data_IF_778968683203
#
_entry.id   IF_778968683203
#
_cell.length_a   1.000
_cell.length_b   1.000
_cell.length_c   1.000
_cell.angle_alpha   90.00
_cell.angle_beta   90.00
_cell.angle_gamma   90.00
#
_symmetry.space_group_name_H-M   'P 1'
#
loop_
_entity.id
_entity.type
_entity.pdbx_description
1 polymer ?
#
# COMPACT_ATOMS: atom_id res chain seq x y z
N UNK A 1 5.30 13.53 17.42
CA UNK A 1 5.48 12.02 16.80
C UNK A 1 6.44 12.37 15.23
N UNK A 2 7.75 11.54 15.82
CA UNK A 2 8.88 12.13 14.95
C UNK A 2 8.59 11.29 13.85
N UNK A 3 8.20 11.39 12.43
CA UNK A 3 8.38 11.06 11.00
C UNK A 3 9.84 11.41 10.08
N UNK A 4 10.64 10.65 10.59
CA UNK A 4 12.28 10.58 9.71
C UNK A 4 11.54 10.17 8.46
N UNK A 5 11.15 10.65 7.43
CA UNK A 5 10.90 9.92 5.89
C UNK A 5 12.71 9.53 5.55
N UNK A 6 12.99 8.50 5.51
CA UNK A 6 14.12 8.06 4.68
C UNK A 6 14.10 8.79 3.09
N UNK A 7 15.10 9.25 2.84
CA UNK A 7 14.67 10.21 1.41
C UNK A 7 14.28 9.60 0.15
N UNK A 8 14.98 8.31 -0.08
CA UNK A 8 14.46 7.30 -0.62
C UNK A 8 13.08 6.61 -0.56
N UNK A 9 12.80 6.26 0.70
CA UNK A 9 11.76 5.58 0.32
C UNK A 9 10.53 6.35 0.76
N UNK A 10 10.78 7.73 1.06
CA UNK A 10 9.55 8.71 0.76
C UNK A 10 9.49 8.77 -1.13
N UNK A 11 10.57 8.80 -1.81
CA UNK A 11 9.95 9.11 -3.05
C UNK A 11 9.02 7.70 -3.63
N UNK A 12 9.05 6.69 -3.57
CA UNK A 12 8.18 5.71 -3.86
C UNK A 12 7.54 5.58 -3.35
N UNK A 13 7.23 6.04 -1.84
CA UNK A 13 5.86 5.84 -1.09
C UNK A 13 4.85 6.87 -1.49
N UNK A 14 5.67 8.06 -2.19
CA UNK A 14 5.05 9.35 -2.86
C UNK A 14 4.46 8.93 -4.35
N UNK A 15 5.10 8.26 -4.75
CA UNK A 15 4.67 7.91 -6.57
C UNK A 15 3.40 6.72 -6.46
N UNK A 16 3.90 5.80 -5.14
CA UNK A 16 2.70 4.97 -4.63
C UNK A 16 1.13 5.77 -4.43
N UNK A 17 1.30 6.66 -3.73
CA UNK A 17 0.15 7.63 -3.41
C UNK A 17 -0.25 8.15 -4.51
N UNK A 18 0.38 8.92 -5.45
CA UNK A 18 0.35 9.58 -6.32
C UNK A 18 -0.42 8.46 -7.53
N UNK A 19 -0.07 7.30 -8.06
CA UNK A 19 -0.19 5.71 -8.73
C UNK A 19 0.42 6.78 -10.17
N UNK A 20 1.17 7.63 -9.89
CA UNK A 20 2.15 7.95 -10.94
C UNK A 20 3.64 7.71 -10.27
N UNK A 21 4.69 7.68 -11.83
CA UNK A 21 5.88 7.93 -11.96
C UNK A 21 6.53 6.91 -10.74
N UNK A 22 6.07 5.48 -10.73
CA UNK A 22 6.30 4.25 -10.23
C UNK A 22 7.91 3.74 -10.54
N UNK A 23 8.45 3.59 -9.59
CA UNK A 23 9.63 2.94 -9.91
C UNK A 23 9.98 1.39 -11.45
N UNK A 24 10.51 1.44 -12.14
CA UNK A 24 11.04 0.46 -13.10
C UNK A 24 10.75 -1.34 -12.94
N UNK A 25 10.83 -1.58 -11.79
CA UNK A 25 10.81 -2.47 -10.60
C UNK A 25 9.41 -2.94 -10.50
N UNK A 26 8.47 -2.22 -10.69
CA UNK A 26 6.98 -2.22 -9.95
C UNK A 26 6.38 -2.83 -10.82
N UNK A 27 6.22 -3.95 -10.16
CA UNK A 27 5.48 -5.85 -10.57
C UNK A 27 4.03 -5.22 -10.42
N UNK A 28 2.58 -5.21 -11.18
CA UNK A 28 1.12 -4.95 -10.52
C UNK A 28 0.44 -6.22 -9.92
N UNK A 29 0.55 -5.99 -8.35
CA UNK A 29 -0.28 -7.26 -7.88
C UNK A 29 -1.53 -6.98 -8.12
N UNK A 30 -2.37 -8.27 -8.67
CA UNK A 30 -3.73 -8.31 -8.86
C UNK A 30 -4.46 -8.43 -7.20
N UNK A 31 -5.20 -7.25 -7.05
CA UNK A 31 -6.16 -7.48 -5.83
C UNK A 31 -7.51 -7.81 -5.50
N UNK A 32 -7.79 -8.54 -5.38
CA UNK A 32 -9.00 -9.16 -4.91
C UNK A 32 -10.38 -9.07 -3.91
N UNK A 33 -11.74 -8.46 -4.06
CA UNK A 33 -12.15 -7.73 -2.66
C UNK A 33 -12.40 -6.86 -1.98
N UNK A 34 -11.90 -5.61 -3.10
CA UNK A 34 -12.32 -4.35 -3.12
C UNK A 34 -11.47 -3.62 -4.37
N UNK A 35 -11.42 -2.61 -4.41
CA UNK A 35 -10.88 -1.33 -4.80
C UNK A 35 -9.75 -1.24 -4.14
N UNK A 36 -8.19 -1.50 -4.61
CA UNK A 36 -7.69 -0.91 -4.26
C UNK A 36 -6.29 -1.34 -4.96
N UNK A 37 -4.73 -0.53 -4.87
CA UNK A 37 -3.74 -0.96 -5.88
C UNK A 37 -2.72 -1.27 -5.07
N UNK A 38 -1.68 -2.41 -5.54
CA UNK A 38 -0.56 -3.46 -5.08
C UNK A 38 0.00 -3.22 -6.47
N UNK A 39 1.53 -3.17 -5.98
CA UNK A 39 2.65 -3.48 -6.51
C UNK A 39 3.73 -4.09 -5.79
N UNK A 40 4.71 -4.92 -6.14
CA UNK A 40 5.64 -5.27 -5.80
C UNK A 40 6.96 -4.34 -6.50
N UNK A 41 7.39 -3.73 -5.46
CA UNK A 41 8.88 -3.13 -5.77
C UNK A 41 10.01 -3.71 -4.71
N UNK A 42 11.15 -3.86 -5.62
CA UNK A 42 12.32 -4.47 -4.84
C UNK A 42 12.26 -4.92 -3.68
N UNK A 43 11.06 -6.07 -3.79
CA UNK A 43 10.32 -7.14 -2.61
C UNK A 43 9.73 -6.59 -1.62
N UNK A 44 9.79 -5.44 -1.40
CA UNK A 44 8.59 -4.80 -0.58
C UNK A 44 7.28 -4.80 -1.76
N UNK A 45 5.71 -4.79 -0.99
CA UNK A 45 5.15 -5.06 -1.22
C UNK A 45 4.24 -3.02 -0.90
N UNK A 46 3.80 -2.86 -1.76
CA UNK A 46 3.05 -1.26 -1.75
C UNK A 46 1.75 -1.17 -2.24
N UNK A 47 0.84 -0.58 -1.39
CA UNK A 47 -0.45 -0.64 -1.80
C UNK A 47 -0.92 0.75 -1.32
N UNK A 48 -1.56 0.76 -1.94
CA UNK A 48 -2.89 2.48 -2.67
C UNK A 48 -4.28 1.82 -1.99
N UNK A 49 -4.66 2.95 -1.22
CA UNK A 49 -5.77 2.66 -0.66
C UNK A 49 -6.79 3.57 -0.08
N UNK A 50 -7.67 3.97 -0.23
CA UNK A 50 -8.81 5.01 0.13
C UNK A 50 -8.90 5.00 1.74
N UNK A 51 -9.21 3.52 1.75
CA UNK A 51 -9.71 2.74 3.04
C UNK A 51 -8.33 2.41 3.95
N UNK A 52 -9.04 2.67 4.90
CA UNK A 52 -7.30 2.31 6.32
C UNK A 52 -7.01 0.51 6.37
N UNK A 53 -6.17 0.18 5.70
CA UNK A 53 -4.97 -0.82 6.30
C UNK A 53 -5.50 -1.04 7.97
N UNK A 54 -5.53 -2.46 8.04
CA UNK A 54 -5.81 -3.29 9.93
C UNK A 54 -4.53 -3.77 9.64
N UNK A 55 -4.04 -4.95 8.85
CA UNK A 55 -3.62 -6.30 9.03
C UNK A 55 -2.95 -6.44 7.50
N UNK A 56 -1.67 -6.91 7.41
CA UNK A 56 -1.00 -6.88 8.77
C UNK A 56 -0.20 -5.09 9.09
N UNK A 57 0.71 -5.75 10.20
CA UNK A 57 1.50 -4.56 10.14
C UNK A 57 2.20 -3.97 8.94
N UNK A 58 2.67 -2.95 8.77
CA UNK A 58 3.46 -2.07 7.59
C UNK A 58 4.90 -1.19 8.30
N UNK A 59 5.65 -1.00 7.41
CA UNK A 59 7.02 -0.46 7.89
C UNK A 59 7.37 0.82 7.41
N UNK A 60 5.82 1.27 6.70
CA UNK A 60 6.00 2.67 6.34
C UNK A 60 4.92 2.96 5.83
N UNK A 61 4.32 4.50 6.10
CA UNK A 61 3.00 4.79 5.44
C UNK A 61 2.86 6.20 4.93
N UNK A 62 2.25 6.73 4.19
CA UNK A 62 1.72 8.27 3.83
C UNK A 62 0.22 8.47 3.80
N UNK A 63 -0.25 9.63 4.47
CA UNK A 63 -1.62 9.91 4.18
C UNK A 63 -1.30 11.03 2.83
N UNK A 64 -2.38 10.63 2.00
CA UNK A 64 -2.59 12.14 0.78
C UNK A 64 -4.03 12.32 1.21
N UNK A 65 -4.11 13.96 0.95
CA UNK A 65 -5.72 14.32 0.54
C UNK A 65 -6.68 13.48 0.61
N UNK A 66 -7.70 13.65 0.67
CA UNK A 66 -9.14 12.20 0.66
C UNK A 66 -9.22 11.54 1.10
N UNK A 67 -8.55 11.28 2.04
CA UNK A 67 -8.17 9.73 2.76
C UNK A 67 -7.23 8.59 2.35
N UNK A 68 -7.13 9.54 1.02
CA UNK A 68 -5.98 8.43 -0.11
C UNK A 68 -4.86 8.00 1.29
N UNK A 69 -4.48 6.47 1.27
CA UNK A 69 -3.29 5.87 2.28
C UNK A 69 -2.38 5.41 1.43
N UNK A 70 -1.21 5.02 1.43
CA UNK A 70 -0.01 4.33 0.88
C UNK A 70 0.47 3.55 2.23
N UNK A 71 0.99 2.31 1.69
CA UNK A 71 1.81 1.45 2.65
C UNK A 71 2.51 0.67 2.36
N UNK A 72 3.70 0.24 2.89
CA UNK A 72 4.79 -0.33 2.40
C UNK A 72 5.16 -1.51 3.64
N UNK A 73 5.33 -3.13 3.35
CA UNK A 73 5.16 -3.48 4.11
C UNK A 73 5.51 -4.77 3.59
N UNK A 74 5.66 -6.31 4.24
CA UNK A 74 6.33 -7.57 3.36
C UNK A 74 5.42 -8.62 2.42
N UNK A 75 5.68 -8.61 1.60
CA UNK A 75 4.65 -9.18 0.99
C UNK A 75 3.54 -10.54 1.42
N UNK A 76 2.56 -10.33 1.50
CA UNK A 76 1.70 -11.04 2.32
C UNK A 76 0.31 -11.67 1.21
N UNK A 77 -0.64 -12.93 1.19
CA UNK A 77 -1.79 -12.82 0.48
C UNK A 77 -3.14 -12.65 0.73
N UNK A 78 -2.88 -11.93 2.19
CA UNK A 78 -4.18 -11.63 2.60
C UNK A 78 -3.99 -10.05 3.11
N UNK A 79 -4.98 -9.13 3.36
CA UNK A 79 -5.05 -8.33 3.76
C UNK A 79 -6.57 -8.25 4.42
N UNK A 80 -6.50 -6.80 5.61
CA UNK A 80 -7.74 -6.54 5.95
C UNK A 80 -7.77 -4.79 6.26
N UNK A 81 -8.84 -4.96 5.73
CA UNK A 81 -9.46 -3.02 5.67
C UNK A 81 -10.19 -2.99 6.67
N UNK A 82 -10.67 -1.66 7.20
CA UNK A 82 -11.86 -1.01 7.69
C UNK A 82 -12.48 -0.37 6.40
N UNK A 83 -13.14 -0.68 6.09
CA UNK A 83 -14.25 -0.36 5.05
C UNK A 83 -16.26 0.08 5.34
N UNK A 84 -15.98 1.51 5.61
CA UNK A 84 -17.69 1.52 6.86
C UNK A 84 -18.19 1.33 7.87
N UNK A 85 -16.52 0.99 8.61
CA UNK A 85 -16.86 0.51 9.93
C UNK A 85 -16.70 -1.15 9.82
N UNK A 86 -16.41 -1.69 8.89
CA UNK A 86 -16.37 -3.04 8.99
C UNK A 86 -15.21 -3.59 7.81
N UNK A 87 -14.52 -4.78 8.09
CA UNK A 87 -13.50 -5.71 8.77
C UNK A 87 -13.38 -6.16 7.25
N UNK A 88 -13.25 -6.04 6.16
CA UNK A 88 -12.94 -6.60 4.71
C UNK A 88 -11.68 -7.23 4.77
N UNK A 89 -11.65 -8.44 4.37
CA UNK A 89 -10.41 -9.18 4.14
C UNK A 89 -10.38 -9.49 1.80
N UNK A 90 -8.73 -8.75 1.92
CA UNK A 90 -8.64 -9.19 0.59
C UNK A 90 -7.54 -9.78 -0.04
N UNK A 91 -7.69 -10.47 -1.06
CA UNK A 91 -6.75 -11.67 -1.18
C UNK A 91 -5.66 -10.77 -2.59
N UNK A 92 -4.42 -10.90 -2.39
CA UNK A 92 -3.35 -10.69 -3.39
C UNK A 92 -3.17 -11.87 -4.22
N UNK A 93 -2.37 -11.87 -5.11
CA UNK A 93 -2.15 -12.61 -6.31
C UNK A 93 -0.68 -12.72 -6.55
N UNK A 94 -0.17 -12.82 -5.84
CA UNK A 94 1.83 -12.38 -6.32
C UNK A 94 2.29 -13.54 -7.05
N UNK A 95 2.93 -12.69 -7.88
CA UNK A 95 3.40 -13.93 -8.73
C UNK A 95 4.36 -14.82 -8.62
#
# INVERSE_FOLDING_TARGET
LHQELPIAGSRDMLAVLSGIDLPASAEKVPVVGMEAMAWLVDGDLYLRSEHPLLSPAWTGSLAGPDGLRAYRLKPVSNLLFSVDGRIVRVGLTLP
#
